data_IF_727718236254
#
_entry.id   IF_727718236254
#
_cell.length_a   1.000
_cell.length_b   1.000
_cell.length_c   1.000
_cell.angle_alpha   90.00
_cell.angle_beta   90.00
_cell.angle_gamma   90.00
#
_symmetry.space_group_name_H-M   'P 1'
#
loop_
_entity.id
_entity.type
_entity.pdbx_description
1 polymer ?
#
# COMPACT_ATOMS: atom_id res chain seq x y z
N UNK A 1 11.71 -3.90 -7.36
CA UNK A 1 12.13 -3.13 -6.76
C UNK A 1 12.53 -3.55 -4.84
N UNK A 2 13.28 -2.93 -4.62
CA UNK A 2 13.38 -3.28 -3.00
C UNK A 2 12.33 -2.79 -2.50
N UNK A 3 11.79 -2.79 -0.96
CA UNK A 3 11.03 -3.02 -0.75
C UNK A 3 11.32 -2.04 0.73
N UNK A 4 12.09 -0.41 0.76
CA UNK A 4 12.71 0.29 1.62
C UNK A 4 12.15 0.56 2.89
N UNK A 5 11.43 -0.90 3.77
CA UNK A 5 10.91 -0.76 5.08
C UNK A 5 11.16 0.01 6.14
N UNK A 6 12.77 0.42 6.20
CA UNK A 6 13.25 1.19 7.01
C UNK A 6 13.38 2.66 6.72
N UNK A 7 12.99 2.92 5.45
CA UNK A 7 13.06 4.47 5.42
C UNK A 7 11.51 4.93 5.28
N UNK A 8 10.39 3.83 5.01
CA UNK A 8 9.25 3.77 4.93
C UNK A 8 8.32 4.36 6.90
N UNK A 9 9.36 3.13 7.20
CA UNK A 9 8.86 3.36 8.87
C UNK A 9 9.43 4.62 8.81
N UNK A 10 11.07 4.84 9.01
CA UNK A 10 11.17 6.85 9.59
C UNK A 10 9.91 7.68 9.37
N UNK A 11 9.78 7.57 8.02
CA UNK A 11 8.67 8.56 7.22
C UNK A 11 7.38 8.34 8.19
N UNK A 12 6.92 7.60 8.41
CA UNK A 12 5.55 7.08 9.13
C UNK A 12 5.65 7.55 10.50
N UNK A 13 6.99 7.35 11.53
CA UNK A 13 7.09 7.91 12.44
C UNK A 13 7.33 9.20 12.42
N UNK A 14 7.04 10.04 11.60
CA UNK A 14 7.48 11.59 11.47
C UNK A 14 5.90 12.62 12.11
N UNK A 15 4.88 11.39 11.67
CA UNK A 15 3.31 12.10 11.63
C UNK A 15 3.16 12.81 10.40
N UNK A 16 4.27 13.71 9.79
CA UNK A 16 4.39 14.52 8.91
C UNK A 16 3.86 14.77 7.53
N UNK A 17 4.01 13.15 7.42
CA UNK A 17 3.62 12.34 6.02
C UNK A 17 1.85 12.18 5.79
N UNK A 18 1.77 12.45 4.54
CA UNK A 18 0.54 11.98 4.39
C UNK A 18 0.35 10.59 3.29
N UNK A 19 -0.06 9.27 4.51
CA UNK A 19 -0.36 8.16 3.68
C UNK A 19 -0.74 7.69 2.62
N UNK A 20 -1.80 8.51 2.16
CA UNK A 20 -2.78 8.19 1.19
C UNK A 20 -2.23 9.25 -0.23
N UNK A 21 -1.13 9.90 0.08
CA UNK A 21 -0.66 10.90 -1.01
C UNK A 21 -0.94 9.80 -2.37
N UNK A 22 -1.03 10.26 -3.37
CA UNK A 22 -1.87 9.57 -4.83
C UNK A 22 -0.27 10.16 -5.58
N UNK A 23 0.06 9.50 -6.77
CA UNK A 23 1.28 10.01 -7.60
C UNK A 23 0.26 10.14 -8.54
N UNK A 24 1.08 10.43 -9.78
CA UNK A 24 0.68 10.58 -11.38
C UNK A 24 0.04 9.60 -11.70
N UNK A 25 -0.62 8.46 -11.18
CA UNK A 25 -1.24 7.84 -12.16
C UNK A 25 -2.72 7.54 -11.05
N UNK A 26 -2.87 8.68 -10.01
CA UNK A 26 -3.45 8.53 -8.74
C UNK A 26 -3.48 6.90 -7.51
N UNK A 27 -2.00 6.86 -7.80
CA UNK A 27 -1.73 5.59 -7.07
C UNK A 27 -1.36 5.64 -5.44
N UNK A 28 -1.68 5.24 -4.50
CA UNK A 28 -0.96 5.02 -3.08
C UNK A 28 -0.01 4.68 -2.95
N UNK A 29 0.71 4.65 -1.65
CA UNK A 29 1.94 4.08 -1.18
C UNK A 29 1.19 2.71 -1.25
N UNK A 30 0.25 2.45 -1.07
CA UNK A 30 -0.70 1.32 0.11
C UNK A 30 -0.69 0.32 -0.94
N UNK A 31 -1.23 0.85 -2.59
CA UNK A 31 -1.26 0.20 -4.24
C UNK A 31 -0.18 -0.16 -4.51
N UNK A 32 0.59 0.66 -4.29
CA UNK A 32 2.05 0.12 -5.31
C UNK A 32 2.99 -0.37 -4.21
N UNK A 33 3.05 -0.54 -2.68
CA UNK A 33 3.77 -1.75 -2.02
C UNK A 33 2.83 -3.19 -2.66
N UNK A 34 1.39 -3.41 -2.90
CA UNK A 34 0.84 -4.19 -2.89
C UNK A 34 0.78 -4.71 -4.31
N UNK A 35 1.02 -3.47 -5.22
CA UNK A 35 1.61 -3.99 -6.61
C UNK A 35 2.79 -4.91 -6.70
N UNK A 36 3.67 -4.30 -5.91
CA UNK A 36 5.20 -4.81 -6.07
C UNK A 36 5.96 -6.28 -4.68
N UNK A 37 4.73 -6.47 -4.40
CA UNK A 37 4.25 -7.66 -3.51
C UNK A 37 5.07 -7.35 -2.20
N UNK A 38 5.26 -5.99 -1.57
CA UNK A 38 6.25 -5.84 -0.54
C UNK A 38 5.54 -5.80 0.89
N UNK A 39 5.13 -7.25 1.11
CA UNK A 39 4.38 -7.15 2.40
C UNK A 39 4.73 -6.57 3.74
N UNK A 40 5.94 -6.57 3.90
CA UNK A 40 6.06 -5.53 5.26
C UNK A 40 5.84 -4.26 5.28
N UNK A 41 5.84 -3.66 4.11
CA UNK A 41 5.94 -2.05 3.76
C UNK A 41 4.10 -1.94 3.68
N UNK A 42 3.32 -3.21 3.27
CA UNK A 42 2.00 -3.26 3.34
C UNK A 42 1.25 -3.43 5.34
N UNK A 43 2.12 -3.89 5.75
CA UNK A 43 1.66 -4.00 7.15
C UNK A 43 1.94 -3.18 7.63
N UNK A 44 3.62 -2.13 7.91
CA UNK A 44 3.45 -1.29 8.47
C UNK A 44 2.66 0.43 8.18
N UNK A 45 2.07 -0.03 6.56
CA UNK A 45 1.25 1.26 6.30
C UNK A 45 -0.32 0.89 6.56
N UNK A 46 -0.59 -0.48 6.94
CA UNK A 46 -1.80 -0.74 7.80
C UNK A 46 -1.85 -0.67 9.24
N UNK A 47 -0.89 -1.04 9.34
CA UNK A 47 -0.55 -0.58 11.34
C UNK A 47 -0.72 1.11 11.37
N UNK A 48 -0.68 1.84 10.50
CA UNK A 48 -0.83 2.63 10.90
C UNK A 48 -2.18 3.40 11.43
N UNK A 49 -2.83 2.64 10.81
CA UNK A 49 -4.95 3.01 10.87
C UNK A 49 -5.09 4.09 10.02
N UNK A 50 -4.20 4.96 9.17
CA UNK A 50 -4.52 6.17 8.58
C UNK A 50 -4.74 6.33 7.35
N UNK A 51 -5.10 4.93 6.86
CA UNK A 51 -4.66 4.41 5.00
C UNK A 51 -6.13 4.02 4.63
N UNK A 52 -5.99 4.73 3.62
CA UNK A 52 -7.69 3.74 2.84
C UNK A 52 -6.98 3.25 2.14
N UNK A 53 -7.63 1.75 2.51
CA UNK A 53 -7.30 0.68 2.10
C UNK A 53 -7.93 -0.14 0.85
N UNK A 54 -9.25 0.90 0.78
CA UNK A 54 -10.18 0.51 -0.52
C UNK A 54 -10.05 1.85 -1.25
N UNK A 55 -8.99 2.43 -1.23
CA UNK A 55 -8.99 3.83 -2.72
C UNK A 55 -8.48 3.17 -3.74
N UNK A 56 -9.21 3.50 -4.40
CA UNK A 56 -9.02 3.18 -6.51
C UNK A 56 -8.09 4.41 -7.19
N UNK A 57 -7.50 3.62 -7.57
CA UNK A 57 -6.25 4.72 -8.56
C UNK A 57 -7.34 5.47 -9.69
N UNK A 58 -6.92 6.18 -10.28
CA UNK A 58 -7.58 6.78 -11.15
C UNK A 58 -7.65 6.75 -13.01
N UNK A 59 -6.59 5.73 -12.97
CA UNK A 59 -6.41 5.36 -14.15
C UNK A 59 -7.21 3.80 -14.57
N UNK A 60 -7.39 3.19 -14.07
CA UNK A 60 -8.01 2.13 -14.03
C UNK A 60 -9.28 1.52 -12.69
N UNK A 61 -9.42 2.17 -11.99
CA UNK A 61 -9.99 2.02 -10.75
C UNK A 61 -9.78 0.78 -9.94
N UNK A 62 -8.26 0.49 -9.83
CA UNK A 62 -7.82 -0.16 -9.02
C UNK A 62 -7.41 -0.22 -7.50
N UNK A 63 -7.71 -0.96 -6.60
CA UNK A 63 -7.33 -1.08 -5.48
C UNK A 63 -6.21 -1.56 -4.88
N UNK A 64 -5.82 -1.85 -3.64
CA UNK A 64 -4.55 -2.61 -3.29
C UNK A 64 -4.62 -3.97 -3.70
N UNK A 65 -6.33 -4.46 -2.93
CA UNK A 65 -6.24 -5.82 -3.11
C UNK A 65 -6.32 -6.33 -4.46
N UNK A 66 -7.08 -5.25 -5.12
CA UNK A 66 -6.91 -6.10 -7.26
C UNK A 66 -5.30 -5.92 -7.59
N UNK A 67 -4.28 -5.14 -7.41
CA UNK A 67 -3.17 -5.37 -7.63
C UNK A 67 -2.52 -6.38 -6.73
N UNK A 68 -2.61 -6.79 -5.79
CA UNK A 68 -2.05 -8.17 -4.89
C UNK A 68 -2.65 -9.23 -5.74
N UNK A 69 -3.79 -9.37 -5.74
CA UNK A 69 -4.71 -10.52 -6.47
C UNK A 69 -4.29 -11.01 -7.82
N UNK A 70 -3.88 -9.56 -8.61
CA UNK A 70 -3.64 -9.66 -10.07
C UNK A 70 -2.30 -9.37 -10.44
N UNK A 71 -1.46 -9.86 -9.45
CA UNK A 71 0.27 -9.86 -9.30
C UNK A 71 0.15 -11.74 -8.79
N UNK A 72 -0.36 -12.37 -8.10
CA UNK A 72 -0.20 -13.33 -7.00
C UNK A 72 0.28 -13.30 -6.12
N UNK A 73 0.21 -12.25 -5.32
CA UNK A 73 0.70 -11.73 -4.24
C UNK A 73 0.05 -12.29 -2.85
N UNK A 74 -0.11 -13.14 -2.73
CA UNK A 74 -1.46 -14.10 -1.76
C UNK A 74 -1.40 -13.32 -0.24
N UNK A 75 -0.03 -13.61 0.43
CA UNK A 75 0.20 -13.15 1.57
C UNK A 75 -0.31 -11.63 1.79
N UNK A 76 -0.26 -10.70 0.70
CA UNK A 76 -0.71 -9.52 0.76
C UNK A 76 -2.23 -9.46 0.84
N UNK A 77 -2.76 -10.47 -0.45
CA UNK A 77 -4.37 -10.52 -0.09
C UNK A 77 -4.92 -10.70 1.19
N UNK A 78 -4.01 -11.83 1.75
CA UNK A 78 -4.95 -12.20 3.24
C UNK A 78 -4.85 -10.70 4.34
N UNK A 79 -3.49 -9.96 4.01
CA UNK A 79 -3.69 -8.82 4.95
C UNK A 79 -4.35 -8.03 4.29
N UNK A 80 -5.18 -7.63 3.33
CA UNK A 80 -5.69 -7.16 2.75
C UNK A 80 -7.68 -6.96 3.11
N UNK A 81 -7.82 -8.38 3.29
CA UNK A 81 -8.75 -9.07 3.04
C UNK A 81 -9.46 -9.16 4.74
N UNK A 82 -8.33 -9.36 5.86
CA UNK A 82 -8.70 -9.26 7.10
C UNK A 82 -8.46 -7.94 8.13
N UNK A 83 -8.77 -6.43 7.06
CA UNK A 83 -8.75 -5.35 7.52
C UNK A 83 -10.41 -5.15 8.13
#
# INVERSE_FOLDING_TARGET
MNGHEAIVKLLLDTDKVNANSKDNFGQTPLQKAAENGHEAVVELLLDTNKVDADSKDEYYGQTPLSYAAGNGHEAIVQLLESL
#
